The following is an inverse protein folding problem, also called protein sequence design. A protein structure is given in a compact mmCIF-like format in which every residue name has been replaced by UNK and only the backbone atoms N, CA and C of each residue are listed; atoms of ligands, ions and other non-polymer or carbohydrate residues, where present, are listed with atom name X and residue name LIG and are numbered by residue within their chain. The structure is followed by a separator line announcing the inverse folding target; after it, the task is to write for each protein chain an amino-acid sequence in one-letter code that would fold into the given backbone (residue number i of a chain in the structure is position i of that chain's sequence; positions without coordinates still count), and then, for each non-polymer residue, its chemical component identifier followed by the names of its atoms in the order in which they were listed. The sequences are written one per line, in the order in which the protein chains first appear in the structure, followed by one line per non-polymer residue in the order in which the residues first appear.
data_IF_522753523767
#
_entry.id   IF_522753523767
#
_cell.length_a   1.000
_cell.length_b   1.000
_cell.length_c   1.000
_cell.angle_alpha   90.00
_cell.angle_beta   90.00
_cell.angle_gamma   90.00
#
_symmetry.space_group_name_H-M   'P 1'
#
loop_
_entity.id
_entity.type
_entity.pdbx_description
1 polymer ?
#
# COMPACT_ATOMS: atom_id res chain seq x y z
N UNK A 1 -11.84 12.04 -7.71
CA UNK A 1 -12.54 11.74 -9.00
C UNK A 1 -13.82 10.55 -9.57
N UNK A 2 -14.85 11.03 -10.31
CA UNK A 2 -16.08 9.64 -10.63
C UNK A 2 -14.87 8.83 -11.34
N UNK A 3 -15.20 7.57 -10.72
CA UNK A 3 -14.96 6.04 -11.18
C UNK A 3 -15.26 6.19 -12.78
N UNK A 4 -15.01 5.60 -13.78
CA UNK A 4 -15.60 5.42 -14.73
C UNK A 4 -15.77 4.22 -14.94
N UNK A 5 -17.23 3.81 -15.20
CA UNK A 5 -17.88 2.81 -15.41
C UNK A 5 -17.75 2.07 -16.55
N UNK A 6 -17.19 0.86 -16.33
CA UNK A 6 -16.82 0.09 -17.86
C UNK A 6 -17.79 -0.65 -17.98
N UNK A 7 -17.68 -1.72 -18.97
CA UNK A 7 -18.17 -3.15 -19.16
C UNK A 7 -17.15 -4.40 -19.49
N UNK A 8 -17.07 -5.35 -18.93
CA UNK A 8 -16.13 -5.98 -18.84
C UNK A 8 -17.18 -7.74 -19.02
N UNK A 9 -16.55 -8.44 -19.66
CA UNK A 9 -17.00 -9.57 -19.85
C UNK A 9 -17.06 -10.61 -18.72
N UNK A 10 -17.91 -11.17 -18.75
CA UNK A 10 -17.48 -11.61 -17.15
C UNK A 10 -17.13 -13.88 -17.50
N UNK A 11 -17.22 -13.75 -19.10
CA UNK A 11 -16.98 -15.20 -19.58
C UNK A 11 -15.46 -14.60 -20.26
N UNK A 12 -14.73 -13.50 -19.62
CA UNK A 12 -13.07 -13.81 -19.75
C UNK A 12 -12.27 -14.15 -18.14
N UNK A 13 -13.51 -13.84 -17.22
CA UNK A 13 -13.25 -14.57 -15.85
C UNK A 13 -12.84 -15.90 -15.65
N UNK A 14 -12.50 -16.18 -14.36
CA UNK A 14 -12.04 -17.63 -14.16
C UNK A 14 -13.61 -17.81 -13.40
N UNK A 15 -14.43 -19.28 -13.85
CA UNK A 15 -15.29 -19.72 -12.98
C UNK A 15 -15.51 -18.93 -11.48
N UNK A 16 -14.80 -19.49 -11.05
CA UNK A 16 -15.14 -19.37 -9.60
C UNK A 16 -15.22 -17.91 -9.00
N UNK A 17 -14.38 -17.15 -10.21
CA UNK A 17 -14.81 -15.73 -9.05
C UNK A 17 -15.99 -14.45 -9.85
N UNK A 18 -16.65 -15.60 -11.23
CA UNK A 18 -17.87 -14.97 -11.79
C UNK A 18 -19.03 -15.00 -10.99
N UNK A 19 -19.33 -16.20 -10.22
CA UNK A 19 -20.64 -15.56 -9.14
C UNK A 19 -20.45 -14.46 -8.42
N UNK A 20 -19.47 -14.38 -8.02
CA UNK A 20 -19.09 -12.65 -6.83
C UNK A 20 -19.41 -11.74 -7.81
N UNK A 21 -18.75 -11.61 -9.16
CA UNK A 21 -19.19 -10.67 -9.95
C UNK A 21 -20.88 -10.55 -10.74
N UNK A 22 -21.42 -11.25 -10.89
CA UNK A 22 -22.68 -11.43 -11.66
C UNK A 22 -23.39 -10.17 -11.11
N UNK A 23 -24.59 -9.45 -12.21
CA UNK A 23 -25.21 -8.77 -11.93
C UNK A 23 -24.66 -7.18 -11.84
N UNK A 24 -23.44 -7.54 -11.24
CA UNK A 24 -22.16 -6.10 -10.92
C UNK A 24 -22.42 -4.65 -12.21
N UNK A 25 -22.14 -3.61 -11.88
CA UNK A 25 -22.02 -2.46 -12.05
C UNK A 25 -20.05 -2.70 -11.89
N UNK A 26 -19.36 -2.65 -12.87
CA UNK A 26 -17.87 -2.04 -13.23
C UNK A 26 -16.91 -0.77 -12.86
N UNK A 27 -15.93 -0.38 -12.08
CA UNK A 27 -15.83 1.23 -11.86
C UNK A 27 -14.36 0.69 -12.28
N UNK A 28 -13.30 1.44 -13.13
CA UNK A 28 -11.92 1.29 -13.33
C UNK A 28 -11.71 2.00 -11.77
N UNK A 29 -10.71 1.45 -11.38
CA UNK A 29 -10.04 2.32 -10.03
C UNK A 29 -8.03 1.26 -10.49
N UNK A 30 -8.30 1.79 -11.78
CA UNK A 30 -6.41 1.33 -11.54
C UNK A 30 -5.59 2.36 -11.41
N UNK A 31 -4.43 2.37 -11.04
CA UNK A 31 -3.50 3.10 -10.73
C UNK A 31 -2.41 3.05 -12.05
N UNK A 32 -0.94 3.82 -11.61
CA UNK A 32 -0.45 3.79 -12.48
C UNK A 32 0.51 2.74 -12.37
N UNK A 33 0.30 1.59 -11.12
CA UNK A 33 0.84 0.22 -10.99
C UNK A 33 1.13 -0.90 -11.88
N UNK A 34 0.91 -0.81 -13.27
CA UNK A 34 0.42 -1.86 -14.50
C UNK A 34 -0.59 -2.56 -14.14
N UNK A 35 -1.09 -2.90 -12.57
CA UNK A 35 -2.35 -3.89 -12.58
C UNK A 35 -3.64 -3.34 -12.95
N UNK A 36 -4.51 -3.81 -13.55
CA UNK A 36 -5.77 -3.35 -13.73
C UNK A 36 -6.66 -4.20 -12.43
N UNK A 37 -7.29 -3.17 -11.76
CA UNK A 37 -8.26 -2.66 -10.64
C UNK A 37 -9.88 -2.50 -10.80
N UNK A 38 -10.58 -3.06 -10.64
CA UNK A 38 -12.06 -3.15 -11.18
C UNK A 38 -12.77 -3.08 -9.51
N UNK A 39 -13.54 -2.03 -9.14
CA UNK A 39 -15.17 -2.53 -8.18
C UNK A 39 -15.71 -3.17 -9.05
N UNK A 40 -16.45 -3.97 -8.26
CA UNK A 40 -17.76 -4.54 -8.55
C UNK A 40 -18.96 -3.90 -7.56
N UNK A 41 -19.83 -3.08 -7.95
CA UNK A 41 -20.88 -2.78 -6.66
C UNK A 41 -21.68 -4.00 -6.23
N UNK A 42 -21.21 -5.01 -6.50
CA UNK A 42 -22.02 -5.78 -5.49
C UNK A 42 -21.08 -6.09 -4.25
N UNK A 43 -19.85 -5.17 -3.94
CA UNK A 43 -18.60 -4.78 -2.65
C UNK A 43 -17.75 -6.25 -2.93
N UNK A 44 -17.01 -5.89 -4.08
CA UNK A 44 -15.41 -6.75 -4.37
C UNK A 44 -14.79 -5.94 -5.58
N UNK A 45 -13.55 -6.23 -5.34
CA UNK A 45 -12.71 -5.64 -5.99
C UNK A 45 -12.09 -7.04 -6.62
N UNK A 46 -11.90 -6.82 -7.83
CA UNK A 46 -10.92 -7.47 -9.00
C UNK A 46 -9.77 -6.85 -9.55
N UNK A 47 -8.55 -7.42 -8.87
CA UNK A 47 -7.02 -6.97 -9.27
C UNK A 47 -6.92 -7.64 -10.39
N UNK A 48 -6.35 -7.62 -11.13
CA UNK A 48 -5.87 -8.48 -12.75
C UNK A 48 -4.61 -7.70 -13.16
N UNK A 49 -3.65 -8.90 -13.01
CA UNK A 49 -1.82 -8.66 -13.79
C UNK A 49 -1.40 -9.79 -14.45
N UNK A 50 -0.27 -9.19 -15.32
CA UNK A 50 0.25 -10.54 -15.86
C UNK A 50 0.37 -11.79 -14.80
N UNK A 51 0.49 -12.72 -15.28
CA UNK A 51 1.16 -14.37 -14.86
C UNK A 51 2.06 -14.25 -13.66
N UNK A 52 1.59 -14.53 -12.54
CA UNK A 52 2.92 -14.18 -11.50
C UNK A 52 3.09 -13.01 -10.84
N UNK A 53 2.23 -11.78 -10.99
CA UNK A 53 2.61 -10.64 -10.47
C UNK A 53 1.90 -10.48 -9.43
N UNK A 54 0.75 -11.03 -9.66
CA UNK A 54 0.32 -10.64 -8.31
C UNK A 54 0.32 -12.31 -6.63
N UNK A 55 1.05 -12.63 -7.11
CA UNK A 55 1.47 -13.85 -6.07
C UNK A 55 1.61 -13.74 -4.96
N UNK A 56 2.67 -12.84 -4.66
CA UNK A 56 3.51 -12.24 -3.35
C UNK A 56 2.54 -11.25 -3.10
N UNK A 57 1.80 -10.53 -3.76
CA UNK A 57 0.43 -9.00 -2.88
C UNK A 57 -0.61 -10.77 -2.45
N UNK A 58 -1.14 -11.46 -3.01
CA UNK A 58 -2.41 -12.21 -2.62
C UNK A 58 -1.32 -13.26 -1.32
N UNK A 59 -0.63 -13.67 -1.38
CA UNK A 59 0.07 -13.94 0.06
C UNK A 59 0.09 -13.23 1.15
N UNK A 60 0.61 -11.69 0.73
CA UNK A 60 0.71 -10.78 1.95
C UNK A 60 -0.66 -10.30 2.58
N UNK A 61 -2.00 -10.25 1.43
CA UNK A 61 -2.95 -10.16 1.63
C UNK A 61 -3.77 -10.78 2.40
N UNK A 62 -3.45 -12.16 2.11
CA UNK A 62 -4.36 -13.45 3.01
C UNK A 62 -3.43 -13.28 4.55
N UNK A 63 -2.18 -13.05 4.66
CA UNK A 63 -0.86 -12.38 6.00
C UNK A 63 -1.87 -11.60 7.01
N UNK A 64 -2.62 -10.41 5.90
CA UNK A 64 -2.83 -9.39 6.47
C UNK A 64 -4.40 -9.54 7.27
N UNK A 65 -5.35 -10.39 6.30
CA UNK A 65 -6.50 -10.95 6.69
C UNK A 65 -6.59 -11.70 8.21
N UNK A 66 -5.42 -12.45 8.26
CA UNK A 66 -5.08 -13.53 9.22
C UNK A 66 -4.88 -12.52 10.61
N UNK A 67 -4.22 -11.58 10.59
CA UNK A 67 -3.77 -10.66 11.62
C UNK A 67 -5.18 -9.70 11.74
N UNK A 68 -6.02 -9.92 11.03
CA UNK A 68 -6.99 -8.43 11.32
C UNK A 68 -6.81 -7.11 10.88
N UNK A 69 -5.75 -7.40 10.05
CA UNK A 69 -5.06 -5.70 9.39
C UNK A 69 -5.58 -6.02 7.66
N UNK A 70 -6.32 -7.18 7.03
CA UNK A 70 -6.53 -6.75 5.70
C UNK A 70 -7.58 -6.36 5.20
N UNK A 71 -7.74 -6.96 4.30
CA UNK A 71 -8.99 -7.00 3.40
C UNK A 71 -9.69 -8.84 3.27
N UNK A 72 -11.13 -9.06 3.65
CA UNK A 72 -10.99 -10.53 3.39
C UNK A 72 -10.85 -11.13 1.70
N UNK A 73 -9.71 -11.89 1.44
CA UNK A 73 -10.03 -12.28 0.15
C UNK A 73 -10.72 -13.65 0.12
N UNK A 74 -11.68 -13.26 -0.79
CA UNK A 74 -12.67 -14.00 -1.49
C UNK A 74 -11.73 -15.12 -2.54
N UNK A 75 -10.86 -15.04 -3.53
CA UNK A 75 -10.44 -15.87 -4.54
C UNK A 75 -8.77 -15.42 -4.86
N UNK A 76 -7.64 -15.99 -4.88
CA UNK A 76 -6.49 -15.59 -5.51
C UNK A 76 -6.52 -16.96 -6.63
N UNK A 77 -6.31 -16.93 -7.89
CA UNK A 77 -5.97 -17.81 -9.22
C UNK A 77 -4.93 -17.70 -10.41
N UNK A 78 -4.36 -18.59 -10.52
CA UNK A 78 -3.34 -17.92 -11.86
C UNK A 78 -3.92 -18.71 -13.11
N UNK A 79 -4.36 -18.32 -14.25
CA UNK A 79 -4.36 -18.78 -15.53
C UNK A 79 -3.60 -18.43 -16.58
N UNK A 80 -3.80 -17.49 -17.69
CA UNK A 80 -3.43 -17.20 -18.72
C UNK A 80 -2.45 -15.48 -18.06
N UNK A 81 -3.28 -15.50 -16.67
CA UNK A 81 -3.38 -14.33 -16.11
C UNK A 81 -3.27 -14.51 -14.70
N UNK A 82 -3.01 -13.44 -13.57
CA UNK A 82 -3.62 -13.34 -12.11
C UNK A 82 -4.87 -12.59 -11.83
N UNK A 83 -5.46 -13.43 -11.29
CA UNK A 83 -6.95 -12.45 -10.96
C UNK A 83 -6.73 -13.03 -9.08
N UNK A 84 -6.76 -11.81 -8.37
CA UNK A 84 -6.94 -11.53 -7.08
C UNK A 84 -9.06 -10.74 -6.85
N UNK A 85 -9.09 -11.71 -6.36
CA UNK A 85 -10.59 -11.37 -5.76
C UNK A 85 -10.76 -10.93 -4.43
N UNK A 86 -11.15 -9.60 -3.92
CA UNK A 86 -10.94 -9.39 -2.30
C UNK A 86 -12.31 -8.51 -2.02
N UNK A 87 -12.72 -8.98 -0.99
CA UNK A 87 -14.02 -7.76 -0.50
C UNK A 87 -14.22 -6.24 -0.37
N UNK A 88 -14.93 -6.20 -0.30
CA UNK A 88 -14.81 -4.71 -0.20
C UNK A 88 -14.85 -3.75 1.14
N UNK A 89 -13.87 -3.48 1.47
CA UNK A 89 -13.75 -3.22 2.92
C UNK A 89 -14.29 -2.38 3.56
N UNK A 90 -14.96 -2.08 4.54
CA UNK A 90 -15.64 -1.32 5.50
C UNK A 90 -15.29 0.32 5.81
N UNK A 91 -15.84 0.96 5.31
CA UNK A 91 -14.90 2.67 5.81
C UNK A 91 -14.29 3.22 4.07
N UNK A 92 -13.65 4.49 4.23
CA UNK A 92 -13.07 5.20 3.08
C UNK A 92 -11.56 5.21 3.31
N UNK A 93 -10.68 5.42 2.80
CA UNK A 93 -9.48 5.80 2.56
C UNK A 93 -9.21 6.36 3.53
N UNK A 94 -8.26 7.23 3.82
CA UNK A 94 -7.92 8.04 5.13
C UNK A 94 -7.75 9.42 4.14
N UNK A 95 -7.87 9.86 2.98
CA UNK A 95 -8.22 10.97 2.22
C UNK A 95 -9.37 11.47 2.84
N UNK A 96 -9.71 10.87 3.18
CA UNK A 96 -11.90 11.24 3.42
C UNK A 96 -11.88 12.01 4.67
N UNK A 97 -10.60 11.92 5.52
CA UNK A 97 -10.70 12.46 7.00
C UNK A 97 -9.50 13.49 7.18
N UNK A 98 -9.43 14.14 6.09
CA UNK A 98 -8.37 15.20 6.00
C UNK A 98 -8.77 16.51 6.63
N UNK A 99 -9.93 16.62 6.90
CA UNK A 99 -10.44 17.99 8.29
C UNK A 99 -10.63 17.34 9.44
N UNK A 100 -9.94 15.93 9.95
CA UNK A 100 -9.83 15.60 11.20
C UNK A 100 -7.98 15.21 11.31
N UNK A 101 -7.08 16.30 10.96
CA UNK A 101 -5.89 15.89 10.55
C UNK A 101 -5.28 15.36 12.19
N UNK A 102 -5.49 15.74 12.91
CA UNK A 102 -4.83 15.03 14.73
C UNK A 102 -5.46 13.83 15.03
N UNK A 103 -6.53 13.57 14.86
CA UNK A 103 -7.29 12.04 14.97
C UNK A 103 -6.55 11.27 14.02
N UNK A 104 -6.67 11.42 13.42
CA UNK A 104 -5.91 10.99 11.18
C UNK A 104 -4.95 10.56 11.75
N UNK A 105 -3.73 11.20 12.13
CA UNK A 105 -2.58 11.17 12.33
C UNK A 105 -2.09 9.97 13.45
N UNK A 106 -3.26 9.88 14.38
CA UNK A 106 -2.93 9.46 15.87
C UNK A 106 -3.33 8.15 15.39
N UNK A 107 -4.66 7.39 14.75
CA UNK A 107 -4.58 6.38 14.07
C UNK A 107 -3.69 6.20 13.51
N UNK A 108 -3.28 6.94 12.57
CA UNK A 108 -2.10 5.95 11.70
C UNK A 108 -0.99 5.48 12.40
N UNK A 109 -0.61 6.45 13.08
CA UNK A 109 0.55 6.23 14.13
C UNK A 109 0.18 4.89 14.87
N UNK A 110 -0.74 5.26 15.73
CA UNK A 110 -1.11 3.29 16.85
C UNK A 110 -1.35 2.74 15.94
N UNK A 111 -1.87 2.55 14.62
CA UNK A 111 -2.26 1.55 13.42
C UNK A 111 -1.01 0.87 13.05
N UNK A 112 0.23 2.05 12.58
CA UNK A 112 1.92 1.29 12.49
C UNK A 112 2.21 0.86 13.33
N UNK A 113 2.20 1.32 14.66
CA UNK A 113 2.78 1.15 15.85
C UNK A 113 2.21 -0.65 15.97
N UNK A 114 1.08 -0.56 15.82
CA UNK A 114 0.27 -2.24 16.20
C UNK A 114 1.22 -2.99 14.81
N UNK A 115 1.23 -2.55 14.05
CA UNK A 115 2.06 -3.50 12.50
C UNK A 115 3.16 -3.56 13.24
N UNK A 116 4.24 -2.78 13.14
CA UNK A 116 5.87 -3.02 13.49
C UNK A 116 5.70 -3.93 14.91
N UNK A 117 4.79 -3.82 15.82
CA UNK A 117 5.22 -4.66 16.81
C UNK A 117 4.10 -6.35 16.87
N UNK A 118 4.25 -6.37 15.43
CA UNK A 118 4.04 -8.02 15.35
C UNK A 118 5.37 -8.79 15.30
N UNK A 119 4.77 -9.95 16.43
CA UNK A 119 6.21 -11.10 15.86
C UNK A 119 6.78 -11.47 14.74
N UNK A 120 7.85 -11.45 14.51
CA UNK A 120 9.02 -12.06 13.25
C UNK A 120 8.60 -13.22 12.47
N UNK A 121 7.88 -14.34 13.55
CA UNK A 121 8.15 -15.99 13.70
C UNK A 121 7.58 -16.38 12.60
N UNK A 122 6.15 -15.56 11.53
CA UNK A 122 5.79 -16.30 10.41
C UNK A 122 5.50 -15.38 9.50
N UNK A 123 6.38 -14.44 8.70
CA UNK A 123 6.53 -13.00 8.28
C UNK A 123 6.63 -13.93 6.51
N UNK A 124 5.57 -13.73 5.87
CA UNK A 124 5.71 -14.27 4.36
C UNK A 124 7.06 -14.00 3.52
N UNK A 125 7.54 -12.70 3.62
CA UNK A 125 8.31 -12.15 3.18
C UNK A 125 9.73 -12.02 4.27
N UNK A 126 10.75 -12.44 3.91
CA UNK A 126 11.52 -12.32 4.88
C UNK A 126 12.52 -11.09 4.69
N UNK A 127 13.20 -11.11 3.11
CA UNK A 127 13.95 -10.05 2.73
C UNK A 127 13.68 -8.55 1.79
N UNK A 128 13.01 -8.46 2.58
CA UNK A 128 11.84 -6.99 1.95
C UNK A 128 13.03 -5.95 2.34
N UNK A 129 13.90 -5.77 2.84
CA UNK A 129 15.14 -4.32 2.90
C UNK A 129 15.87 -4.89 2.13
N UNK A 130 16.52 -5.83 1.80
CA UNK A 130 17.36 -6.21 1.03
C UNK A 130 16.79 -5.72 -0.46
N UNK A 131 15.58 -6.09 -0.87
CA UNK A 131 14.77 -5.80 -2.04
C UNK A 131 14.82 -4.50 -2.19
N UNK A 132 14.80 -3.69 -1.10
CA UNK A 132 14.18 -1.98 -0.93
C UNK A 132 16.40 -1.28 -1.78
N UNK A 133 16.96 -2.15 -1.16
CA UNK A 133 18.40 -1.64 -1.34
C UNK A 133 18.96 -1.82 -2.70
N UNK A 134 18.19 -3.33 -3.02
CA UNK A 134 18.83 -3.64 -4.67
C UNK A 134 17.82 -2.76 -5.86
N UNK A 135 16.57 -2.39 -5.28
CA UNK A 135 15.67 -1.54 -6.13
C UNK A 135 16.47 -0.41 -6.17
N UNK A 136 16.69 0.64 -4.97
CA UNK A 136 17.53 1.45 -4.86
C UNK A 136 18.72 1.55 -5.76
N UNK A 137 19.49 0.41 -5.50
CA UNK A 137 20.91 0.35 -6.81
C UNK A 137 20.49 0.53 -8.39
N UNK A 138 19.43 -0.08 -8.95
CA UNK A 138 19.09 -0.72 -9.76
C UNK A 138 18.50 0.71 -10.30
N UNK A 139 17.35 1.77 -9.70
CA UNK A 139 17.13 2.92 -10.13
C UNK A 139 18.12 3.68 -10.22
N UNK A 140 19.00 4.32 -9.36
CA UNK A 140 20.24 4.87 -9.48
C UNK A 140 20.75 4.65 -10.66
N UNK A 141 21.48 3.16 -11.23
CA UNK A 141 21.82 2.71 -12.82
C UNK A 141 21.14 2.97 -13.79
N UNK A 142 19.99 2.76 -13.87
CA UNK A 142 18.86 3.34 -14.84
C UNK A 142 18.74 4.63 -14.64
N UNK A 143 19.30 5.55 -13.95
CA UNK A 143 19.44 6.72 -13.85
C UNK A 143 17.46 7.56 -13.18
N UNK A 144 16.99 6.78 -12.73
CA UNK A 144 15.52 7.04 -12.21
C UNK A 144 15.90 7.82 -10.81
N UNK A 145 15.32 9.00 -10.96
CA UNK A 145 15.17 9.98 -9.92
C UNK A 145 14.28 10.93 -9.49
N UNK A 146 13.20 11.25 -8.58
CA UNK A 146 12.23 11.59 -8.72
C UNK A 146 12.14 12.49 -7.49
N UNK A 147 12.43 13.66 -7.55
CA UNK A 147 12.97 14.74 -6.23
C UNK A 147 11.45 15.65 -5.51
N UNK A 148 10.79 15.15 -6.47
CA UNK A 148 9.14 15.44 -5.82
C UNK A 148 9.07 14.88 -4.61
N UNK A 149 9.55 13.47 -4.63
CA UNK A 149 9.17 12.32 -3.83
C UNK A 149 9.80 12.35 -2.15
N UNK A 150 10.76 13.28 -2.46
CA UNK A 150 11.87 13.55 -1.58
C UNK A 150 11.30 14.51 -0.39
N UNK A 151 10.87 14.17 1.13
CA UNK A 151 10.86 15.78 1.67
C UNK A 151 11.43 16.95 1.52
N UNK A 152 11.21 17.96 1.54
CA UNK A 152 12.32 19.15 1.85
C UNK A 152 13.21 19.17 2.65
N UNK A 153 12.98 18.95 3.58
CA UNK A 153 13.74 19.31 5.05
C UNK A 153 15.13 17.97 4.95
N UNK A 154 15.28 17.00 4.06
CA UNK A 154 16.62 16.63 3.43
C UNK A 154 16.94 17.19 2.76
N UNK A 155 16.75 18.18 2.07
CA UNK A 155 17.83 19.64 0.96
C UNK A 155 18.71 18.85 0.17
N UNK A 156 18.10 17.53 -0.90
CA UNK A 156 18.65 16.38 -1.66
C UNK A 156 18.11 16.80 -2.80
N UNK A 157 19.58 17.18 -3.65
CA UNK A 157 19.10 18.10 -4.68
C UNK A 157 19.50 17.31 -6.10
N UNK A 158 20.08 16.03 -6.32
CA UNK A 158 20.43 15.28 -7.11
C UNK A 158 20.58 13.98 -6.92
N UNK A 159 20.39 13.21 -7.87
CA UNK A 159 20.44 11.61 -7.79
C UNK A 159 21.36 10.84 -6.90
N UNK A 160 22.81 11.58 -7.63
CA UNK A 160 23.89 11.47 -7.29
C UNK A 160 23.93 11.50 -5.20
N UNK A 161 23.65 12.64 -4.78
CA UNK A 161 23.66 12.94 -3.46
C UNK A 161 22.69 11.64 -3.09
N UNK A 162 21.53 11.53 -3.32
CA UNK A 162 20.55 10.51 -3.14
C UNK A 162 21.20 9.07 -2.76
N UNK A 163 21.66 8.96 -3.95
CA UNK A 163 22.33 7.53 -3.69
C UNK A 163 23.58 7.66 -2.81
N UNK A 164 24.71 8.66 -2.66
CA UNK A 164 25.47 8.56 -1.58
C UNK A 164 25.14 8.63 -0.65
N UNK A 165 24.11 8.91 0.06
CA UNK A 165 23.28 9.18 1.59
C UNK A 165 23.14 7.96 1.83
N UNK A 166 21.94 6.72 0.60
CA UNK A 166 21.80 5.57 0.97
C UNK A 166 23.04 4.70 0.69
N UNK A 167 24.16 4.90 0.00
CA UNK A 167 25.09 3.83 0.72
C UNK A 167 25.88 4.16 2.13
N UNK A 168 25.83 5.44 2.58
CA UNK A 168 26.69 6.19 4.15
C UNK A 168 25.69 5.39 5.29
N UNK A 169 24.28 5.63 5.20
CA UNK A 169 23.32 5.72 5.84
C UNK A 169 22.52 4.29 5.77
N UNK A 170 22.48 3.78 4.66
CA UNK A 170 21.57 2.48 4.51
C UNK A 170 22.08 1.08 5.47
N UNK A 171 23.93 1.51 5.81
CA UNK A 171 23.88 -0.09 7.04
C UNK A 171 23.15 0.38 7.98
N UNK A 172 22.98 1.30 8.56
CA UNK A 172 21.82 1.95 9.78
C UNK A 172 20.49 1.22 10.19
N UNK A 173 19.88 0.71 8.47
CA UNK A 173 18.51 0.15 8.62
C UNK A 173 18.58 -1.21 9.25
N UNK A 174 17.61 -1.71 9.49
CA UNK A 174 17.71 -3.06 10.55
C UNK A 174 16.68 -3.46 9.83
N UNK A 175 16.32 -5.10 9.90
CA UNK A 175 14.82 -5.87 9.55
C UNK A 175 14.67 -6.60 10.53
N UNK A 176 14.06 -5.40 11.01
CA UNK A 176 13.26 -5.71 12.73
C UNK A 176 12.00 -5.55 13.02
N UNK A 177 10.86 -5.08 11.79
CA UNK A 177 9.78 -5.08 11.52
C UNK A 177 9.08 -5.70 10.70
N UNK A 178 7.55 -5.79 10.69
CA UNK A 178 7.02 -5.83 9.65
C UNK A 178 6.28 -4.78 9.07
N UNK A 179 6.89 -4.22 7.66
CA UNK A 179 6.19 -2.86 7.36
C UNK A 179 4.70 -3.12 6.31
N UNK A 180 4.24 -2.27 5.88
CA UNK A 180 3.27 -2.11 4.53
C UNK A 180 4.13 -2.35 3.70
N UNK A 181 5.02 -1.08 3.44
CA UNK A 181 6.02 -1.08 2.45
C UNK A 181 5.55 0.32 1.64
N UNK A 182 4.11 0.84 1.90
CA UNK A 182 3.60 1.74 1.32
C UNK A 182 2.30 2.47 1.86
N UNK A 183 3.11 2.88 3.12
CA UNK A 183 1.82 3.24 4.26
C UNK A 183 1.59 4.63 4.02
N UNK A 184 1.33 4.97 2.56
CA UNK A 184 0.26 6.00 2.05
C UNK A 184 -0.93 6.77 2.56
N UNK A 185 -1.68 7.30 2.84
CA UNK A 185 -3.00 7.73 3.43
C UNK A 185 -4.08 6.33 2.54
N UNK A 186 -3.87 6.84 0.83
CA UNK A 186 -4.60 5.99 0.13
C UNK A 186 -5.20 4.45 0.91
N UNK A 187 -3.93 3.85 1.24
CA UNK A 187 -3.94 2.63 1.62
C UNK A 187 -4.50 2.07 3.10
N UNK A 188 -4.69 3.18 3.65
CA UNK A 188 -5.30 3.05 4.97
C UNK A 188 -7.07 3.05 5.06
N UNK A 189 -7.47 1.96 5.62
CA UNK A 189 -9.48 2.15 5.32
C UNK A 189 -9.42 2.55 7.13
N UNK A 190 -10.59 3.14 6.65
CA UNK A 190 -10.89 3.93 8.24
C UNK A 190 -12.74 3.71 8.14
N UNK A 191 -12.95 3.74 9.08
CA UNK A 191 -14.50 3.32 9.07
C UNK A 191 -14.86 5.02 9.95
N UNK A 192 -13.99 5.65 10.58
CA UNK A 192 -14.22 7.20 11.01
C UNK A 192 -12.53 7.69 11.09
N UNK A 193 -12.20 8.79 11.55
CA UNK A 193 -11.09 9.44 11.56
C UNK A 193 -10.25 8.83 12.92
N UNK A 194 -10.86 8.10 14.25
CA UNK A 194 -10.30 7.72 14.85
C UNK A 194 -10.24 6.28 14.97
N UNK A 195 -11.05 5.27 13.89
CA UNK A 195 -11.08 4.09 13.74
C UNK A 195 -10.56 3.22 12.16
N UNK A 196 -9.44 3.01 12.90
CA UNK A 196 -8.60 1.57 11.97
C UNK A 196 -9.45 0.65 10.94
N UNK A 197 -10.02 0.51 9.75
CA UNK A 197 -10.67 -0.75 9.34
C UNK A 197 -9.54 -2.03 8.90
N UNK A 198 -8.85 -1.49 7.61
CA UNK A 198 -7.76 -2.27 7.36
C UNK A 198 -6.88 -1.54 6.28
N UNK A 199 -5.53 -2.20 6.45
CA UNK A 199 -4.36 -1.90 4.79
C UNK A 199 -5.44 -2.65 3.75
N UNK A 200 -5.08 -2.01 3.04
CA UNK A 200 -4.98 -2.62 1.50
C UNK A 200 -3.54 -2.25 0.23
N UNK A 201 -3.44 -3.12 -0.87
CA UNK A 201 -2.57 -2.75 -1.68
C UNK A 201 -1.09 -3.11 -0.90
N UNK A 202 -1.40 -4.19 -0.20
CA UNK A 202 0.10 -4.64 0.68
C UNK A 202 0.70 -5.59 -0.12
N UNK A 203 1.01 -5.26 -1.34
CA UNK A 203 2.43 -5.76 -2.33
C UNK A 203 3.84 -5.52 -1.82
N UNK A 204 4.13 -4.72 -0.94
CA UNK A 204 5.04 -4.78 -0.88
C UNK A 204 5.68 -4.27 0.69
N UNK A 205 4.53 -5.46 1.27
CA UNK A 205 4.84 -5.85 2.50
C UNK A 205 5.91 -6.47 2.91
N UNK A 206 6.44 -6.48 4.04
CA UNK A 206 7.53 -7.38 4.51
C UNK A 206 8.13 -7.38 5.43
N UNK A 207 9.15 -7.89 6.30
CA UNK A 207 10.23 -7.81 7.06
C UNK A 207 11.30 -6.88 7.20
N UNK A 208 11.21 -5.58 7.29
CA UNK A 208 12.41 -4.38 6.35
C UNK A 208 12.10 -3.60 8.17
N UNK A 209 12.70 -2.30 7.86
CA UNK A 209 12.99 -1.19 8.76
C UNK A 209 11.46 -0.25 8.79
N UNK A 210 11.11 -0.24 9.87
CA UNK A 210 10.15 0.75 10.28
C UNK A 210 10.02 2.31 9.80
N UNK A 211 11.72 2.82 9.37
CA UNK A 211 11.60 4.06 8.88
C UNK A 211 10.65 4.66 7.60
N UNK A 212 10.54 2.78 6.63
CA UNK A 212 10.16 3.02 5.56
C UNK A 212 8.92 3.48 5.83
N UNK A 213 7.72 2.68 6.24
CA UNK A 213 6.81 3.22 6.46
C UNK A 213 6.52 4.58 7.13
N UNK A 214 6.81 4.59 8.15
CA UNK A 214 6.81 6.60 8.58
C UNK A 214 7.04 7.55 7.86
N UNK A 215 8.15 7.02 6.83
CA UNK A 215 8.89 7.86 5.71
C UNK A 215 7.52 7.93 4.55
N UNK A 216 6.54 7.17 4.17
CA UNK A 216 5.90 7.15 3.57
C UNK A 216 4.45 7.54 4.10
N UNK A 217 4.12 7.78 5.22
CA UNK A 217 2.74 7.82 6.47
C UNK A 217 3.45 9.58 5.77
N UNK A 218 4.01 10.39 6.69
CA UNK A 218 4.75 11.97 6.74
C UNK A 218 4.75 12.06 5.58
N UNK A 219 5.56 11.76 4.28
CA UNK A 219 5.32 12.25 2.85
C UNK A 219 3.91 12.46 2.33
N UNK A 220 3.19 11.42 2.67
CA UNK A 220 1.45 11.25 2.00
C UNK A 220 0.65 12.25 3.01
N UNK A 221 1.24 12.38 4.26
CA UNK A 221 0.47 13.32 5.30
C UNK A 221 1.43 14.67 4.92
N UNK A 222 2.28 15.67 4.73
CA UNK A 222 3.12 16.69 4.12
C UNK A 222 2.01 17.07 2.73
N UNK A 223 2.32 15.44 1.76
CA UNK A 223 1.76 16.20 0.22
C UNK A 223 0.07 16.59 0.55
N UNK A 224 -0.92 16.00 1.26
CA UNK A 224 -2.24 16.09 1.17
C UNK A 224 -2.70 16.98 2.43
N UNK A 225 -1.77 16.97 3.26
CA UNK A 225 -2.43 18.51 4.42
C UNK A 225 -1.61 19.91 3.96
N UNK A 226 -2.99 21.00 4.21
CA UNK A 226 -2.54 22.39 3.61
C UNK A 226 -1.15 22.75 4.76
N UNK A 227 -1.97 22.73 5.99
CA UNK A 227 -0.77 22.99 7.15
C UNK A 227 0.47 22.43 7.68
N UNK A 228 1.55 22.73 7.74
CA UNK A 228 2.75 22.06 7.94
C UNK A 228 2.33 22.29 9.55
N UNK A 229 2.12 22.99 10.33
CA UNK A 229 1.66 23.32 11.45
C UNK A 229 1.34 22.25 12.40
N UNK A 230 -0.19 21.68 11.85
CA UNK A 230 -0.63 20.78 11.98
C UNK A 230 0.04 19.55 12.17
N UNK A 231 0.78 19.01 10.87
CA UNK A 231 1.68 18.02 10.89
C UNK A 231 2.65 17.51 12.07
N UNK A 232 3.20 18.50 12.11
CA UNK A 232 4.11 18.65 13.65
C UNK A 232 3.52 18.28 15.12
N UNK A 233 2.26 18.82 15.00
CA UNK A 233 1.47 19.21 16.37
C UNK A 233 1.16 17.37 16.46
N UNK A 234 0.79 17.04 15.50
CA UNK A 234 0.11 15.02 15.55
C UNK A 234 0.55 14.16 15.20
N UNK A 235 2.44 14.63 15.11
CA UNK A 235 3.76 13.89 15.03
C UNK A 235 4.30 13.61 16.18
N UNK A 236 4.46 14.94 16.95
CA UNK A 236 4.77 15.32 18.68
C UNK A 236 4.16 14.02 19.27
#
# INVERSE_FOLDING_TARGET
MKAEKISLLLAQFPEQIRTYLERANFYDRSSHSGASVFYADTGYYLKIDQKGQLAQEATLAKWFEEQGLGVPIIHYQTTDKDYLLTKEAEGKDALAFLQQPEELCQTMAVTLKKLHSLQPQHFPIQHRLQHYKEQAEENYRKGYFYQKALLPQFHIQSREEAYQLIKEQGYSLTADSFIHGDACLPNFILKDATTFSCFIDVGLAGLSDRHIDLYWAIWSLTYNLSDPHTIRRALS
#
